data_IF_765620005969
#
_entry.id   IF_765620005969
#
_cell.length_a   1.000
_cell.length_b   1.000
_cell.length_c   1.000
_cell.angle_alpha   90.00
_cell.angle_beta   90.00
_cell.angle_gamma   90.00
#
_symmetry.space_group_name_H-M   'P 1'
#
loop_
_entity.id
_entity.type
_entity.pdbx_description
1 polymer ?
#
# COMPACT_ATOMS: atom_id res chain seq x y z
N UNK A 1 21.90 -5.52 -22.64
CA UNK A 1 20.54 -4.50 -21.74
C UNK A 1 19.44 -5.35 -21.72
N UNK A 2 18.72 -5.85 -20.64
CA UNK A 2 17.01 -6.25 -21.04
C UNK A 2 16.56 -5.11 -20.35
N UNK A 3 15.47 -4.05 -21.66
CA UNK A 3 14.46 -3.85 -20.76
C UNK A 3 13.46 -3.82 -20.01
N UNK A 4 13.82 -4.40 -18.72
CA UNK A 4 13.10 -4.48 -17.85
C UNK A 4 12.40 -3.47 -17.80
N UNK A 5 11.20 -3.15 -18.54
CA UNK A 5 10.32 -2.15 -18.19
C UNK A 5 9.10 -3.38 -16.65
N UNK A 6 9.47 -3.39 -16.17
CA UNK A 6 8.92 -3.97 -14.61
C UNK A 6 8.19 -3.62 -14.05
N UNK A 7 6.80 -3.33 -14.48
CA UNK A 7 5.78 -2.88 -13.58
C UNK A 7 4.55 -1.69 -13.98
N UNK A 8 3.64 -1.95 -14.71
CA UNK A 8 3.02 -1.06 -14.93
C UNK A 8 2.45 -0.67 -13.64
N UNK A 9 2.57 1.09 -13.45
CA UNK A 9 2.62 1.69 -12.02
C UNK A 9 1.48 1.24 -10.97
N UNK A 10 1.17 0.43 -10.24
CA UNK A 10 0.23 0.07 -9.17
C UNK A 10 -0.62 1.23 -8.94
N UNK A 11 -1.61 1.74 -9.99
CA UNK A 11 -2.92 2.58 -9.81
C UNK A 11 -3.44 3.01 -8.93
N UNK A 12 -3.05 2.96 -7.56
CA UNK A 12 -4.33 3.49 -6.63
C UNK A 12 -5.62 4.07 -7.08
N UNK A 13 -6.89 3.26 -6.68
CA UNK A 13 -8.27 3.67 -6.72
C UNK A 13 -8.69 4.41 -5.60
N UNK A 14 -9.11 6.01 -5.61
CA UNK A 14 -9.60 6.92 -4.91
C UNK A 14 -11.19 6.33 -4.73
N UNK A 15 -11.47 5.82 -3.71
CA UNK A 15 -12.07 5.09 -2.65
C UNK A 15 -13.00 5.93 -1.73
N UNK A 16 -14.73 6.21 -1.99
CA UNK A 16 -15.46 6.61 -0.80
C UNK A 16 -15.80 5.47 -0.21
N UNK A 17 -15.36 5.26 1.62
CA UNK A 17 -16.08 4.81 2.27
C UNK A 17 -17.11 5.59 3.17
N UNK A 18 -18.30 5.46 3.02
CA UNK A 18 -19.13 6.06 3.23
C UNK A 18 -19.74 4.66 5.05
N UNK A 19 -19.57 5.33 6.04
CA UNK A 19 -20.08 4.87 7.65
C UNK A 19 -21.33 5.47 7.83
N UNK A 20 -22.14 6.38 7.57
CA UNK A 20 -23.20 7.12 7.67
C UNK A 20 -23.48 7.74 8.69
N UNK A 21 -24.60 8.34 9.66
CA UNK A 21 -24.85 8.69 11.00
C UNK A 21 -24.70 7.55 11.97
N UNK A 22 -24.31 8.21 13.23
CA UNK A 22 -24.20 7.15 14.24
C UNK A 22 -25.34 6.97 14.99
N UNK A 23 -25.92 6.40 15.80
CA UNK A 23 -27.25 5.46 16.44
C UNK A 23 -27.22 6.68 17.57
N UNK A 24 -26.16 7.07 18.20
CA UNK A 24 -25.83 8.03 19.35
C UNK A 24 -25.30 9.01 18.87
N UNK A 25 -25.54 10.13 19.73
CA UNK A 25 -24.70 11.18 19.48
C UNK A 25 -23.05 11.38 20.42
N UNK A 26 -22.82 10.15 20.72
CA UNK A 26 -20.86 9.76 21.07
C UNK A 26 -20.47 9.77 19.96
N UNK A 27 -19.96 10.97 19.77
CA UNK A 27 -19.09 10.97 18.72
C UNK A 27 -17.49 10.02 18.62
N UNK A 28 -17.16 10.38 20.05
CA UNK A 28 -15.97 9.80 20.16
C UNK A 28 -15.49 8.12 19.87
N UNK A 29 -16.68 7.43 20.38
CA UNK A 29 -17.04 5.96 19.93
C UNK A 29 -16.78 5.64 18.52
N UNK A 30 -17.41 6.51 17.77
CA UNK A 30 -17.67 6.34 16.38
C UNK A 30 -16.31 6.64 15.61
N UNK A 31 -15.68 7.50 16.08
CA UNK A 31 -14.11 8.51 15.79
C UNK A 31 -13.22 7.01 15.87
N UNK A 32 -13.12 6.72 16.78
CA UNK A 32 -12.72 5.34 17.14
C UNK A 32 -12.81 3.97 16.74
N UNK A 33 -14.24 4.02 16.25
CA UNK A 33 -14.70 2.88 15.54
C UNK A 33 -14.25 2.82 13.88
N UNK A 34 -14.11 4.14 13.36
CA UNK A 34 -14.33 4.73 12.07
C UNK A 34 -12.45 4.60 11.84
N UNK A 35 -11.52 5.22 12.49
CA UNK A 35 -9.91 5.07 12.93
C UNK A 35 -9.92 3.38 12.44
N UNK A 36 -10.28 2.90 13.88
CA UNK A 36 -9.53 1.45 13.78
C UNK A 36 -10.45 0.54 12.68
N UNK A 37 -11.22 0.74 11.59
CA UNK A 37 -11.77 -0.10 10.71
C UNK A 37 -10.88 0.73 9.64
N UNK A 38 -9.80 1.92 9.18
CA UNK A 38 -9.43 1.91 8.36
C UNK A 38 -8.22 1.76 8.96
N UNK A 39 -7.59 1.08 9.94
CA UNK A 39 -6.31 1.14 10.30
C UNK A 39 -6.31 -0.40 9.98
N UNK A 40 -7.57 -1.03 10.60
CA UNK A 40 -7.39 -2.55 10.20
C UNK A 40 -7.40 -2.66 8.61
N UNK A 41 -7.86 -2.25 7.82
CA UNK A 41 -7.72 -2.43 6.18
C UNK A 41 -6.01 -2.21 5.56
N UNK A 42 -5.79 -0.74 6.33
CA UNK A 42 -4.66 -0.61 5.88
C UNK A 42 -3.29 -1.02 5.84
N UNK A 43 -3.46 -2.23 7.94
CA UNK A 43 -2.53 -3.19 8.21
C UNK A 43 -2.91 -4.32 7.23
N UNK A 44 -3.80 -4.94 6.46
CA UNK A 44 -4.35 -5.62 5.95
C UNK A 44 -3.85 -5.49 4.55
N UNK A 45 -3.21 -4.44 4.38
CA UNK A 45 -3.12 -4.24 2.77
C UNK A 45 -3.99 -4.02 2.09
N UNK A 46 -5.02 -3.33 2.15
CA UNK A 46 -6.28 -3.02 1.42
C UNK A 46 -6.86 -1.73 0.70
N UNK A 47 -6.12 -1.22 1.50
CA UNK A 47 -6.00 0.52 1.39
C UNK A 47 -4.23 0.82 1.94
N UNK A 48 -4.25 2.65 0.93
CA UNK A 48 -2.95 3.09 1.34
C UNK A 48 -2.78 4.02 2.95
N UNK A 49 -1.84 4.08 3.18
CA UNK A 49 -1.73 4.90 4.75
C UNK A 49 -2.12 6.22 4.32
N UNK A 50 -2.69 6.86 2.97
CA UNK A 50 -2.79 8.32 3.28
C UNK A 50 -4.72 8.22 3.15
N UNK A 51 -5.43 8.54 3.83
CA UNK A 51 -6.58 9.07 4.15
C UNK A 51 -7.33 10.27 4.54
N UNK A 52 -8.18 10.85 4.11
CA UNK A 52 -9.07 11.65 4.78
C UNK A 52 -9.95 11.19 5.12
N UNK A 53 -10.77 11.38 6.50
CA UNK A 53 -11.79 11.63 6.98
C UNK A 53 -12.67 12.50 7.23
N UNK A 54 -14.20 12.86 6.21
CA UNK A 54 -14.93 14.25 6.69
C UNK A 54 -16.02 13.90 7.66
N UNK A 55 -15.89 14.69 8.87
CA UNK A 55 -17.06 14.18 9.95
C UNK A 55 -18.09 15.27 9.97
N UNK A 56 -19.27 14.81 9.67
CA UNK A 56 -20.90 15.77 10.37
C UNK A 56 -21.18 15.91 8.83
N UNK A 57 -22.68 15.45 8.53
CA UNK A 57 -23.58 15.22 9.30
C UNK A 57 -23.29 13.36 9.58
N UNK A 58 -22.59 13.24 8.36
CA UNK A 58 -22.54 11.75 7.69
C UNK A 58 -20.57 11.43 8.41
N UNK A 59 -20.40 10.35 8.61
CA UNK A 59 -19.06 9.87 8.60
C UNK A 59 -18.90 9.68 6.97
N UNK A 60 -17.76 9.72 6.39
CA UNK A 60 -17.02 9.55 5.35
C UNK A 60 -15.65 9.52 5.50
N UNK A 61 -14.99 8.15 4.53
CA UNK A 61 -13.50 8.46 4.40
C UNK A 61 -13.53 8.55 3.00
N UNK A 62 -12.18 9.25 2.57
CA UNK A 62 -11.55 9.24 1.23
C UNK A 62 -10.62 8.46 1.38
N UNK A 63 -9.94 7.19 0.82
CA UNK A 63 -8.93 6.43 0.79
C UNK A 63 -8.80 6.22 -0.59
N UNK A 64 -7.56 5.78 -0.56
CA UNK A 64 -6.87 4.98 -1.87
C UNK A 64 -6.58 3.65 -1.74
N UNK A 65 -7.82 2.53 -2.24
CA UNK A 65 -7.70 1.34 -2.60
C UNK A 65 -6.65 1.25 -3.64
N UNK A 66 -6.08 -0.04 -3.02
CA UNK A 66 -4.67 -1.29 -4.07
C UNK A 66 -5.40 -1.68 -5.07
N UNK A 67 -6.60 -1.90 -4.61
CA UNK A 67 -7.61 -2.58 -5.70
C UNK A 67 -8.96 -2.76 -6.11
N UNK A 68 -9.87 -2.58 -7.20
CA UNK A 68 -11.50 -2.48 -7.17
C UNK A 68 -11.97 -3.05 -5.95
N UNK A 69 -11.41 -4.37 -5.99
CA UNK A 69 -12.31 -5.42 -4.77
C UNK A 69 -11.58 -5.76 -3.70
N UNK A 70 -10.22 -4.47 -3.44
CA UNK A 70 -9.88 -4.59 -2.06
C UNK A 70 -10.81 -4.46 -1.07
N UNK A 71 -11.84 -3.81 -0.88
CA UNK A 71 -12.23 -3.40 0.22
C UNK A 71 -13.20 -4.58 0.48
N UNK A 72 -13.70 -5.27 -0.33
CA UNK A 72 -14.64 -7.16 -0.23
C UNK A 72 -14.88 -7.70 0.99
N UNK A 73 -15.39 -7.85 1.64
CA UNK A 73 -15.48 -8.24 2.90
C UNK A 73 -15.18 -9.43 3.08
N UNK A 74 -15.25 -10.36 2.28
CA UNK A 74 -13.90 -11.54 2.48
C UNK A 74 -12.98 -11.56 2.10
N UNK A 75 -12.19 -10.27 1.76
CA UNK A 75 -10.76 -10.12 1.95
C UNK A 75 -10.32 -9.45 3.25
N UNK A 76 -11.32 -9.15 4.34
CA UNK A 76 -10.95 -8.70 5.77
C UNK A 76 -10.56 -9.52 6.74
N UNK A 77 -9.19 -9.51 7.24
CA UNK A 77 -8.89 -9.92 8.63
C UNK A 77 -9.74 -10.01 9.74
N UNK A 78 -9.28 -10.72 10.38
CA UNK A 78 -10.52 -11.16 11.40
C UNK A 78 -10.47 -10.28 12.43
N UNK A 79 -9.32 -9.18 12.40
CA UNK A 79 -8.98 -7.78 12.67
C UNK A 79 -10.22 -6.86 12.49
N UNK A 80 -10.16 -6.71 11.29
CA UNK A 80 -11.22 -5.78 10.24
C UNK A 80 -12.78 -6.55 10.49
N UNK A 81 -12.94 -7.82 10.23
CA UNK A 81 -14.09 -8.23 10.96
C UNK A 81 -14.49 -7.89 11.97
N UNK A 82 -13.74 -8.04 12.86
CA UNK A 82 -14.39 -7.27 14.34
C UNK A 82 -14.85 -5.79 14.58
N UNK A 83 -13.92 -5.18 13.80
CA UNK A 83 -13.84 -3.53 13.58
C UNK A 83 -15.34 -3.31 12.73
N UNK A 84 -15.19 -4.11 11.74
CA UNK A 84 -17.01 -4.34 10.92
C UNK A 84 -17.94 -4.52 11.49
N UNK A 85 -17.85 -5.22 12.59
CA UNK A 85 -18.80 -5.41 13.90
C UNK A 85 -19.16 -4.01 14.44
N UNK A 86 -17.70 -3.30 14.84
CA UNK A 86 -17.99 -2.11 15.61
C UNK A 86 -18.80 -0.90 15.12
N UNK A 87 -18.32 -1.06 13.84
CA UNK A 87 -18.96 -0.15 12.43
C UNK A 87 -20.60 -0.46 12.52
N UNK A 88 -21.19 -1.57 12.58
CA UNK A 88 -22.55 -2.35 12.57
C UNK A 88 -22.96 -1.78 13.79
N UNK A 89 -22.58 -1.75 14.81
CA UNK A 89 -23.01 -1.41 16.25
C UNK A 89 -23.64 -0.35 16.47
N UNK A 90 -22.09 0.97 15.86
CA UNK A 90 -22.60 2.01 15.91
C UNK A 90 -23.42 2.94 14.85
N UNK A 91 -23.27 2.24 14.04
CA UNK A 91 -23.53 3.04 12.94
C UNK A 91 -25.26 2.53 12.44
N UNK A 92 -25.36 1.21 12.52
CA UNK A 92 -26.50 0.39 12.22
C UNK A 92 -26.77 -0.33 11.13
N UNK A 93 -25.69 -0.24 10.37
CA UNK A 93 -25.09 -0.92 8.66
C UNK A 93 -23.94 -1.06 8.70
N UNK A 94 -23.36 -1.59 7.94
CA UNK A 94 -22.07 -1.47 7.25
C UNK A 94 -21.70 -0.75 6.56
N UNK A 95 -20.17 -0.16 6.20
CA UNK A 95 -19.71 0.52 5.17
C UNK A 95 -20.07 0.43 4.02
N UNK A 96 -20.62 1.68 3.11
CA UNK A 96 -20.69 1.21 1.72
C UNK A 96 -19.64 2.05 1.02
N UNK A 97 -19.55 1.70 -0.35
CA UNK A 97 -18.47 2.03 -0.56
C UNK A 97 -18.70 2.40 -2.60
N UNK A 98 -17.68 3.56 -2.88
CA UNK A 98 -17.77 3.75 -4.31
C UNK A 98 -16.56 4.12 -4.75
N UNK A 99 -16.19 3.83 -5.81
CA UNK A 99 -14.83 4.18 -6.22
C UNK A 99 -15.37 5.52 -6.85
N UNK A 100 -14.15 6.52 -6.71
CA UNK A 100 -14.79 7.73 -7.44
C UNK A 100 -13.80 7.81 -8.80
N UNK A 101 -12.78 7.06 -9.33
CA UNK A 101 -12.28 6.98 -10.30
C UNK A 101 -12.99 5.80 -11.04
N UNK A 102 -12.96 5.83 -12.11
CA UNK A 102 -12.95 4.51 -13.14
C UNK A 102 -11.28 3.57 -12.84
N UNK A 103 -12.16 2.24 -12.33
CA UNK A 103 -10.87 1.32 -12.12
C UNK A 103 -10.36 1.07 -13.60
N UNK A 104 -9.18 0.53 -13.80
CA UNK A 104 -8.65 0.03 -14.57
C UNK A 104 -8.93 -1.33 -14.51
N UNK A 105 -9.96 -2.39 -14.96
CA UNK A 105 -10.59 -3.90 -14.51
C UNK A 105 -9.17 -4.12 -14.56
N UNK A 106 -8.79 -4.59 -12.99
CA UNK A 106 -7.13 -5.84 -13.56
C UNK A 106 -7.76 -7.25 -13.23
N UNK A 107 -7.83 -8.11 -14.21
CA UNK A 107 -8.24 -9.50 -13.81
C UNK A 107 -7.82 -9.95 -12.44
N UNK A 108 -8.69 -10.67 -11.93
CA UNK A 108 -8.17 -11.67 -10.89
C UNK A 108 -6.39 -11.94 -10.53
N UNK A 109 -5.82 -10.95 -10.41
CA UNK A 109 -4.69 -10.88 -9.58
C UNK A 109 -5.00 -12.17 -8.74
N UNK A 110 -4.50 -13.26 -8.77
CA UNK A 110 -3.89 -14.55 -7.85
C UNK A 110 -2.48 -14.32 -7.66
N UNK A 111 -1.94 -14.80 -6.27
CA UNK A 111 -0.59 -15.10 -6.61
C UNK A 111 -0.26 -16.74 -6.95
N UNK A 112 -1.60 -17.39 -7.20
CA UNK A 112 -1.45 -18.59 -7.35
C UNK A 112 -1.09 -18.94 -9.13
N UNK A 113 -1.22 -18.06 -9.89
CA UNK A 113 -0.89 -18.03 -11.21
C UNK A 113 0.85 -17.68 -11.28
N UNK A 114 1.13 -16.92 -10.51
CA UNK A 114 2.59 -16.96 -10.24
C UNK A 114 3.54 -17.90 -10.78
N UNK A 115 4.53 -18.25 -11.07
CA UNK A 115 5.85 -18.89 -10.85
C UNK A 115 6.81 -18.46 -9.93
N UNK A 116 7.04 -17.46 -9.52
CA UNK A 116 8.04 -16.76 -8.59
C UNK A 116 7.44 -15.56 -8.36
N UNK A 117 7.33 -14.68 -7.11
CA UNK A 117 7.39 -13.83 -6.42
C UNK A 117 8.44 -13.10 -6.11
N UNK A 118 8.43 -11.62 -5.92
CA UNK A 118 9.83 -10.58 -5.58
C UNK A 118 9.49 -9.49 -4.75
N UNK A 119 10.14 -9.80 -3.66
CA UNK A 119 9.54 -8.11 -3.23
C UNK A 119 10.50 -6.79 -3.89
N UNK A 120 9.92 -5.95 -4.21
CA UNK A 120 10.52 -4.60 -4.51
C UNK A 120 9.47 -3.28 -3.42
N UNK A 121 10.43 -2.29 -3.87
CA UNK A 121 9.91 -0.99 -2.97
C UNK A 121 10.57 0.51 -4.07
N UNK A 122 10.26 1.16 -3.91
CA UNK A 122 11.19 2.48 -4.28
C UNK A 122 10.60 3.65 -3.10
N UNK A 123 11.08 4.20 -3.64
CA UNK A 123 10.69 6.04 -3.08
C UNK A 123 9.02 6.44 -3.26
N UNK A 124 8.67 6.17 -4.61
CA UNK A 124 7.51 7.08 -4.92
C UNK A 124 6.20 5.78 -5.14
N UNK A 125 6.90 4.52 -5.07
CA UNK A 125 6.09 3.58 -5.22
C UNK A 125 4.46 3.07 -3.77
N UNK A 126 3.73 3.87 -3.91
CA UNK A 126 2.30 3.47 -3.17
C UNK A 126 2.04 2.09 -3.38
N UNK A 127 1.42 1.67 -2.68
CA UNK A 127 0.47 -0.05 -3.03
C UNK A 127 1.75 -1.25 -2.59
N UNK A 128 1.32 -2.27 -3.26
CA UNK A 128 1.94 -3.61 -2.71
C UNK A 128 3.38 -3.49 -3.04
N UNK A 129 4.09 -4.43 -1.87
CA UNK A 129 5.77 -4.47 -2.13
C UNK A 129 5.58 -5.69 -3.51
N UNK A 130 4.78 -6.37 -3.64
CA UNK A 130 5.35 -8.04 -4.21
C UNK A 130 4.84 -8.13 -5.65
N UNK A 131 5.73 -8.02 -6.26
CA UNK A 131 6.04 -8.36 -7.91
C UNK A 131 5.87 -9.56 -8.32
N UNK A 132 4.81 -9.82 -9.71
CA UNK A 132 5.44 -11.23 -10.05
C UNK A 132 5.90 -10.85 -11.52
N UNK A 133 6.87 -11.53 -12.25
CA UNK A 133 7.45 -11.76 -13.64
C UNK A 133 6.24 -11.80 -14.16
N UNK A 134 5.53 -12.80 -14.21
CA UNK A 134 5.16 -13.56 -15.32
C UNK A 134 3.38 -12.96 -15.11
N UNK A 135 2.97 -12.54 -13.99
CA UNK A 135 2.12 -11.31 -13.62
C UNK A 135 2.32 -10.12 -14.49
N UNK A 136 3.59 -9.79 -15.28
CA UNK A 136 3.73 -8.12 -15.42
C UNK A 136 2.90 -7.27 -14.59
N UNK A 137 2.78 -7.56 -13.22
CA UNK A 137 2.01 -6.33 -12.24
C UNK A 137 2.12 -6.95 -10.55
N UNK A 138 2.03 -5.85 -9.80
CA UNK A 138 1.76 -6.32 -8.44
C UNK A 138 0.51 -6.77 -7.84
N UNK A 139 1.18 -7.79 -6.86
CA UNK A 139 0.35 -8.63 -6.32
C UNK A 139 -0.67 -8.17 -4.83
N UNK A 140 -1.56 -7.78 -5.05
CA UNK A 140 -1.80 -7.38 -3.16
C UNK A 140 -1.80 -8.32 -2.07
N UNK A 141 -0.93 -7.69 -1.14
CA UNK A 141 -0.65 -8.10 -0.28
C UNK A 141 -2.13 -8.81 0.63
N UNK A 142 -3.08 -8.02 0.83
CA UNK A 142 -3.90 -8.69 1.31
C UNK A 142 -4.07 -10.36 0.50
N UNK A 143 -4.36 -10.56 -0.29
CA UNK A 143 -4.48 -11.66 -1.23
C UNK A 143 -3.25 -12.56 -1.32
N UNK A 144 -2.57 -12.35 -0.48
CA UNK A 144 -1.11 -13.52 -0.24
C UNK A 144 -1.39 -14.63 0.73
N UNK A 145 -1.11 -16.01 0.67
CA UNK A 145 -1.26 -16.78 2.04
C UNK A 145 -0.51 -16.30 3.44
N UNK A 146 -0.72 -15.25 3.35
CA UNK A 146 0.00 -14.96 4.74
C UNK A 146 -0.30 -14.39 5.93
N UNK A 147 0.22 -15.04 7.29
CA UNK A 147 0.11 -14.21 8.27
C UNK A 147 -0.42 -12.82 8.52
N UNK A 148 -1.26 -12.50 9.26
CA UNK A 148 -1.30 -10.97 9.75
C UNK A 148 -0.42 -10.30 10.01
N UNK A 149 0.35 -11.02 10.95
CA UNK A 149 2.02 -10.58 11.29
C UNK A 149 2.96 -10.71 10.12
N UNK A 150 2.98 -11.77 9.26
CA UNK A 150 3.70 -11.61 8.27
C UNK A 150 3.23 -10.21 7.33
N UNK A 151 1.79 -10.12 6.93
CA UNK A 151 1.57 -8.76 6.20
C UNK A 151 2.46 -7.70 6.85
N UNK A 152 1.72 -7.63 8.05
CA UNK A 152 2.06 -6.37 9.09
C UNK A 152 3.73 -5.98 8.53
N UNK A 153 4.79 -7.11 9.11
CA UNK A 153 5.92 -7.02 8.37
C UNK A 153 6.34 -6.31 7.09
N UNK A 154 5.55 -7.43 6.26
CA UNK A 154 5.91 -6.57 4.87
C UNK A 154 5.41 -4.88 4.91
N UNK A 155 4.19 -4.69 4.95
CA UNK A 155 3.80 -3.36 5.11
C UNK A 155 4.71 -2.57 5.94
N UNK A 156 5.25 -2.74 6.96
CA UNK A 156 6.53 -2.00 7.57
C UNK A 156 7.25 -2.33 7.37
N UNK A 157 8.38 -3.11 6.41
CA UNK A 157 9.19 -3.33 5.61
C UNK A 157 9.17 -2.23 3.94
N UNK A 158 8.13 -2.45 3.72
CA UNK A 158 8.05 -1.23 2.64
C UNK A 158 8.35 0.28 3.22
N UNK A 159 7.61 0.41 4.48
CA UNK A 159 7.40 1.98 4.35
C UNK A 159 8.80 2.24 5.04
N UNK A 160 9.65 1.48 6.02
CA UNK A 160 11.20 1.67 6.63
C UNK A 160 12.08 1.90 5.42
N UNK A 161 12.03 1.04 3.95
CA UNK A 161 12.72 1.45 2.86
C UNK A 161 12.37 2.65 2.58
N UNK A 162 10.96 3.38 2.13
CA UNK A 162 10.85 4.24 1.81
C UNK A 162 11.13 5.74 2.48
N UNK A 163 11.04 5.46 3.47
CA UNK A 163 11.59 6.57 4.85
C UNK A 163 12.98 7.08 4.52
N UNK A 164 13.82 5.57 4.32
CA UNK A 164 15.03 5.65 4.01
C UNK A 164 15.52 6.21 2.49
N UNK A 165 14.69 5.97 1.54
CA UNK A 165 14.96 6.70 0.41
C UNK A 165 14.20 8.10 0.32
N UNK A 166 13.39 8.13 1.52
CA UNK A 166 12.91 9.76 1.20
C UNK A 166 14.12 10.85 1.79
N UNK A 167 14.91 10.13 2.94
CA UNK A 167 16.44 10.65 3.53
C UNK A 167 16.81 11.48 2.52
N UNK A 168 17.33 10.06 1.79
CA UNK A 168 18.46 9.86 1.08
C UNK A 168 17.92 11.12 -0.04
N UNK A 169 16.88 11.57 -0.58
CA UNK A 169 16.72 11.69 -2.11
C UNK A 169 16.20 13.30 -1.27
N UNK A 170 15.56 13.33 -0.20
CA UNK A 170 15.40 15.28 0.37
C UNK A 170 16.63 15.63 1.22
N UNK A 171 17.85 14.60 0.93
CA UNK A 171 19.07 15.56 1.61
C UNK A 171 19.63 15.85 0.45
N UNK A 172 19.68 16.96 -0.09
CA UNK A 172 20.61 17.42 -0.72
C UNK A 172 21.98 17.20 -1.08
N UNK A 173 22.37 17.29 0.15
CA UNK A 173 24.02 16.92 0.99
C UNK A 173 24.36 15.29 0.33
N UNK A 174 23.45 15.02 0.71
CA UNK A 174 23.78 13.24 0.45
C UNK A 174 23.86 13.04 -1.24
N UNK A 175 22.79 13.45 -1.24
CA UNK A 175 22.69 13.19 -3.25
C UNK A 175 23.73 13.67 -3.78
N UNK A 176 24.04 15.18 -3.58
CA UNK A 176 24.88 15.66 -4.32
C UNK A 176 26.58 14.95 -4.19
N UNK A 177 26.64 14.32 -2.13
CA UNK A 177 28.16 13.78 -2.22
C UNK A 177 27.64 12.46 -2.82
N UNK A 178 27.03 11.75 -3.30
CA UNK A 178 27.12 10.55 -3.89
C UNK A 178 27.60 10.92 -5.13
N UNK A 179 26.57 11.71 -5.95
CA UNK A 179 26.85 12.02 -7.30
C UNK A 179 27.93 12.34 -8.37
N UNK A 180 29.15 13.59 -7.01
CA UNK A 180 30.30 13.98 -7.52
C UNK A 180 31.24 12.55 -7.23
N UNK A 181 30.73 11.62 -5.82
CA UNK A 181 31.67 10.13 -5.87
C UNK A 181 31.41 9.14 -6.97
N UNK A 182 30.09 9.18 -7.65
CA UNK A 182 29.85 8.45 -8.66
C UNK A 182 30.74 8.98 -9.86
N UNK A 183 30.50 10.29 -10.12
CA UNK A 183 31.36 10.61 -11.33
C UNK A 183 32.68 10.68 -11.03
N UNK A 184 33.16 10.74 -10.20
CA UNK A 184 34.74 10.31 -9.86
C UNK A 184 35.23 9.36 -10.13
N UNK A 185 35.98 8.76 -11.26
CA UNK A 185 36.22 7.36 -11.75
C UNK A 185 37.75 7.31 -10.43
N UNK A 186 37.97 7.91 -9.44
CA UNK A 186 38.75 7.40 -8.72
C UNK A 186 38.08 7.03 -7.47
N UNK A 187 37.14 7.42 -7.20
CA UNK A 187 36.33 6.71 -6.37
C UNK A 187 36.09 5.77 -6.06
N UNK A 188 36.09 5.09 -4.45
CA UNK A 188 35.70 3.56 -4.25
C UNK A 188 34.14 3.19 -5.19
N UNK A 189 33.06 4.14 -5.18
CA UNK A 189 31.95 4.02 -5.70
C UNK A 189 32.04 3.52 -7.18
N UNK A 190 32.80 4.57 -7.41
CA UNK A 190 33.08 4.61 -9.67
C UNK A 190 33.89 3.13 -9.52
N UNK A 191 34.78 2.65 -8.73
CA UNK A 191 35.16 1.45 -8.99
C UNK A 191 34.87 0.11 -8.34
N UNK A 192 33.83 0.43 -7.79
CA UNK A 192 33.19 -1.28 -7.23
C UNK A 192 31.92 -1.50 -8.66
N UNK A 193 31.80 -0.54 -9.35
CA UNK A 193 30.71 -0.78 -10.53
C UNK A 193 31.94 -1.35 -11.81
N UNK A 194 33.29 -1.17 -11.48
CA UNK A 194 34.24 -1.76 -12.76
C UNK A 194 34.45 -3.61 -12.74
N UNK A 195 34.67 -3.28 -11.39
CA UNK A 195 34.20 -5.25 -10.56
C UNK A 195 33.03 -6.13 -10.79
N UNK A 196 31.89 -5.85 -10.73
CA UNK A 196 31.24 -6.44 -10.86
C UNK A 196 30.64 -6.49 -12.43
N UNK A 197 30.97 -5.76 -13.29
CA UNK A 197 31.29 -6.29 -14.58
C UNK A 197 32.26 -6.61 -15.29
N UNK A 198 33.56 -7.35 -14.07
CA UNK A 198 34.74 -7.87 -14.96
C UNK A 198 34.61 -9.50 -14.98
N UNK A 199 33.74 -9.48 -13.48
CA UNK A 199 33.39 -11.06 -13.24
C UNK A 199 32.13 -11.64 -13.66
N UNK A 200 31.83 -11.13 -15.26
CA UNK A 200 30.77 -12.15 -15.85
C UNK A 200 30.81 -11.98 -18.00
#
# INVERSE_FOLDING_TARGET
>A
MSNYDFAPEEQLILTRISFGIPKRRCTKAADEAVEEYLAALMYNGQISADYLIQERPKYVAYVQATHDQAIESHYLSPWGKKCSDSILSIFGHRPKYAHLEPSLKRKGLSWRSAKSLFLHTAMFKSGSPVGSPELRQVVPVYRLPLSYQQRDYLIRWTRNYRDHDSIWVGSGKLEVGAYREMADPRSELSRVRTRALSDH
#
